data_IF_635654869335
#
_entry.id   IF_635654869335
#
_cell.length_a   1.000
_cell.length_b   1.000
_cell.length_c   1.000
_cell.angle_alpha   90.00
_cell.angle_beta   90.00
_cell.angle_gamma   90.00
#
_symmetry.space_group_name_H-M   'P 1'
#
loop_
_entity.id
_entity.type
_entity.pdbx_description
1 polymer ?
#
# COMPACT_ATOMS: atom_id res chain seq x y z
N UNK A 1 -24.13 7.36 37.86
CA UNK A 1 -22.73 8.58 38.43
C UNK A 1 -23.40 9.70 37.41
N UNK A 2 -23.42 10.81 38.03
CA UNK A 2 -23.48 12.08 37.31
C UNK A 2 -22.34 12.14 36.40
N UNK A 3 -22.68 13.02 35.48
CA UNK A 3 -21.11 12.93 34.82
C UNK A 3 -19.82 14.19 35.18
N UNK A 4 -20.59 14.87 36.36
CA UNK A 4 -19.99 15.79 36.80
C UNK A 4 -19.17 15.35 37.80
N UNK A 5 -19.72 14.44 38.31
CA UNK A 5 -19.00 13.45 39.59
C UNK A 5 -17.88 12.90 38.79
N UNK A 6 -18.24 12.30 37.13
CA UNK A 6 -17.00 11.47 37.04
C UNK A 6 -15.55 12.37 36.77
N UNK A 7 -15.81 13.81 35.97
CA UNK A 7 -15.17 14.77 35.98
C UNK A 7 -14.08 15.19 37.03
N UNK A 8 -14.69 15.35 38.09
CA UNK A 8 -13.98 16.28 39.24
C UNK A 8 -13.78 14.86 40.16
N UNK A 9 -13.24 13.64 39.76
CA UNK A 9 -12.97 12.52 40.38
C UNK A 9 -11.50 12.18 39.37
N UNK A 10 -11.13 12.91 38.77
CA UNK A 10 -9.54 12.84 38.16
C UNK A 10 -8.62 13.92 38.69
N UNK A 11 -7.36 13.62 38.64
CA UNK A 11 -6.44 15.00 39.33
C UNK A 11 -5.52 14.81 38.07
N UNK A 12 -5.05 16.03 37.13
CA UNK A 12 -6.39 17.34 37.64
C UNK A 12 -7.95 16.93 37.20
N UNK A 13 -8.70 17.10 37.48
CA UNK A 13 -10.24 17.33 37.19
C UNK A 13 -10.06 17.73 35.53
N UNK A 14 -11.20 16.79 35.04
CA UNK A 14 -11.21 16.94 33.49
C UNK A 14 -12.17 17.92 33.22
N UNK A 15 -12.36 18.37 31.96
CA UNK A 15 -13.39 19.43 31.68
C UNK A 15 -14.67 18.32 31.42
N UNK A 16 -16.15 19.12 31.59
CA UNK A 16 -17.03 18.50 31.42
C UNK A 16 -17.20 17.82 30.29
N UNK A 17 -17.28 19.13 29.17
CA UNK A 17 -16.92 18.66 27.74
C UNK A 17 -16.25 17.39 27.42
N UNK A 18 -15.09 17.04 27.98
CA UNK A 18 -14.32 15.83 27.79
C UNK A 18 -14.67 14.65 28.16
N UNK A 19 -15.47 14.37 29.23
CA UNK A 19 -16.30 13.51 29.79
C UNK A 19 -17.74 13.10 28.55
N UNK A 20 -18.40 14.19 28.33
CA UNK A 20 -19.52 13.93 27.54
C UNK A 20 -18.81 13.30 25.92
N UNK A 21 -17.99 14.54 25.53
CA UNK A 21 -17.77 13.68 24.36
C UNK A 21 -17.20 12.30 24.12
N UNK A 22 -16.66 12.32 25.30
CA UNK A 22 -16.07 10.34 25.34
C UNK A 22 -17.70 9.51 25.53
N UNK A 23 -18.28 10.19 26.18
CA UNK A 23 -19.77 9.33 26.30
C UNK A 23 -20.51 9.06 25.18
N UNK A 24 -20.61 10.23 24.29
CA UNK A 24 -21.25 10.31 23.28
C UNK A 24 -20.37 9.87 22.04
N UNK A 25 -19.28 9.39 22.35
CA UNK A 25 -18.21 8.55 20.93
C UNK A 25 -18.36 7.68 21.30
N UNK A 26 -18.37 6.61 22.43
CA UNK A 26 -19.22 5.52 22.88
C UNK A 26 -20.15 5.15 22.53
N UNK A 27 -21.24 5.92 22.97
CA UNK A 27 -22.28 5.50 22.39
C UNK A 27 -22.53 5.51 20.86
N UNK A 28 -21.95 6.32 20.45
CA UNK A 28 -21.95 6.13 18.83
C UNK A 28 -21.34 4.57 17.93
N UNK A 29 -19.92 4.93 18.83
CA UNK A 29 -19.35 3.85 18.43
C UNK A 29 -18.54 2.32 19.01
N UNK A 30 -19.06 2.19 19.94
CA UNK A 30 -18.95 1.57 20.98
C UNK A 30 -17.40 1.03 20.90
N UNK A 31 -16.47 2.33 21.10
CA UNK A 31 -15.12 2.26 21.07
C UNK A 31 -14.67 3.59 22.45
N UNK A 32 -13.60 4.04 22.93
CA UNK A 32 -12.98 5.03 23.44
C UNK A 32 -11.93 5.37 22.60
N UNK A 33 -11.43 4.03 21.98
CA UNK A 33 -10.00 3.88 21.27
C UNK A 33 -9.98 5.02 20.08
N UNK A 34 -8.85 6.00 19.73
CA UNK A 34 -8.60 6.95 18.94
C UNK A 34 -8.86 6.27 17.34
N UNK A 35 -10.37 6.65 16.73
CA UNK A 35 -10.52 6.64 15.10
C UNK A 35 -9.84 6.79 14.48
N UNK A 36 -9.02 6.62 12.87
CA UNK A 36 -8.29 7.42 12.28
C UNK A 36 -9.30 8.71 11.67
N UNK A 37 -8.48 9.28 11.56
CA UNK A 37 -9.06 10.85 10.98
C UNK A 37 -9.06 10.92 9.44
N UNK A 38 -9.98 11.49 8.61
CA UNK A 38 -10.18 11.60 7.52
C UNK A 38 -8.85 11.59 6.35
N UNK A 39 -8.03 12.58 7.38
CA UNK A 39 -6.40 12.79 6.20
C UNK A 39 -7.33 13.10 5.31
N UNK A 40 -6.06 13.64 4.42
CA UNK A 40 -5.73 14.21 3.08
C UNK A 40 -6.33 13.33 2.22
N UNK A 41 -7.42 13.48 0.97
CA UNK A 41 -8.08 12.51 -0.07
C UNK A 41 -6.52 12.36 -0.83
N UNK A 42 -6.33 11.16 -1.13
CA UNK A 42 -4.85 11.00 -2.30
C UNK A 42 -5.05 11.65 -3.63
N UNK A 43 -4.38 11.67 -4.33
CA UNK A 43 -3.85 12.19 -5.86
C UNK A 43 -4.31 11.70 -6.62
N UNK A 44 -4.59 10.03 -6.76
CA UNK A 44 -4.29 9.12 -6.99
C UNK A 44 -5.81 8.38 -6.76
N UNK A 45 -6.87 8.28 -7.62
CA UNK A 45 -7.42 7.58 -7.56
C UNK A 45 -7.55 6.28 -8.18
N UNK A 46 -8.83 5.19 -7.64
CA UNK A 46 -8.19 3.71 -7.25
C UNK A 46 -8.04 3.30 -8.96
N UNK A 47 -9.02 3.90 -10.30
CA UNK A 47 -8.92 3.68 -11.10
C UNK A 47 -7.44 3.82 -11.91
N UNK A 48 -6.46 5.03 -11.59
CA UNK A 48 -5.57 5.37 -12.08
C UNK A 48 -4.88 4.27 -11.13
N UNK A 49 -4.55 3.63 -10.19
CA UNK A 49 -3.52 2.94 -9.47
C UNK A 49 -3.80 1.74 -10.21
N UNK A 50 -4.83 1.16 -10.95
CA UNK A 50 -5.49 -0.05 -11.72
C UNK A 50 -4.44 0.29 -13.36
N UNK A 51 -5.14 1.24 -13.61
CA UNK A 51 -4.31 1.56 -14.84
C UNK A 51 -2.50 1.54 -14.63
N UNK A 52 -1.56 2.03 -13.55
CA UNK A 52 -0.36 2.22 -13.47
C UNK A 52 -0.02 0.95 -13.11
N UNK A 53 -0.86 -0.38 -12.38
CA UNK A 53 -0.71 -1.56 -11.94
C UNK A 53 -0.52 -2.35 -13.31
N UNK A 54 -1.68 -2.27 -14.36
CA UNK A 54 -1.85 -2.77 -15.51
C UNK A 54 -0.64 -2.66 -16.72
N UNK A 55 -0.63 -1.46 -16.89
CA UNK A 55 0.56 -0.55 -17.54
C UNK A 55 2.14 -1.21 -16.68
N UNK A 56 2.59 -1.44 -15.81
CA UNK A 56 3.84 -1.64 -15.34
C UNK A 56 3.60 -3.18 -15.38
N UNK A 57 3.15 -4.18 -14.80
CA UNK A 57 3.04 -5.78 -15.36
C UNK A 57 2.43 -6.11 -16.43
N UNK A 58 2.24 -5.51 -17.57
CA UNK A 58 2.32 -6.28 -18.44
C UNK A 58 3.31 -6.90 -19.49
N UNK A 59 4.45 -6.67 -19.72
CA UNK A 59 5.57 -7.70 -19.89
C UNK A 59 6.72 -7.19 -19.11
N UNK A 60 7.74 -7.88 -19.75
CA UNK A 60 8.89 -7.42 -19.43
C UNK A 60 10.02 -6.36 -19.79
N UNK A 61 9.49 -5.97 -20.54
CA UNK A 61 10.10 -4.17 -21.21
C UNK A 61 9.00 -3.05 -20.27
N UNK A 62 8.00 -3.82 -19.99
CA UNK A 62 6.74 -2.48 -19.26
C UNK A 62 7.62 -1.96 -17.93
N UNK A 63 8.13 -3.35 -17.26
CA UNK A 63 8.87 -3.04 -15.96
C UNK A 63 10.54 -2.58 -15.82
N UNK A 64 10.80 -2.31 -17.21
CA UNK A 64 12.23 -1.47 -17.21
C UNK A 64 11.81 0.43 -17.64
N UNK A 65 10.45 0.49 -17.54
CA UNK A 65 10.07 1.80 -17.77
C UNK A 65 10.38 2.55 -16.87
N UNK A 66 10.97 4.25 -17.56
CA UNK A 66 11.16 5.40 -16.24
C UNK A 66 9.88 5.86 -16.05
N UNK A 67 9.51 6.21 -14.64
CA UNK A 67 8.74 6.56 -13.94
C UNK A 67 8.00 7.49 -14.70
N UNK A 68 8.53 8.47 -15.69
CA UNK A 68 8.42 9.86 -16.24
C UNK A 68 7.87 9.16 -17.67
N UNK A 69 7.88 8.11 -18.49
CA UNK A 69 7.51 7.24 -19.62
C UNK A 69 6.40 6.74 -19.03
N UNK A 70 6.19 6.17 -17.62
CA UNK A 70 5.00 5.50 -17.42
C UNK A 70 4.02 6.81 -17.25
N UNK A 71 4.22 7.89 -16.95
CA UNK A 71 3.06 9.44 -16.64
C UNK A 71 2.64 9.71 -17.61
N UNK A 72 3.94 9.91 -18.59
CA UNK A 72 3.18 10.32 -20.00
C UNK A 72 2.58 9.48 -20.96
N UNK A 73 2.52 8.26 -20.62
CA UNK A 73 2.08 7.07 -21.38
C UNK A 73 0.51 6.87 -20.76
N UNK A 74 0.33 7.35 -19.15
CA UNK A 74 -1.26 7.33 -18.96
C UNK A 74 -2.25 8.74 -18.88
N UNK A 75 -0.94 9.77 -19.62
CA UNK A 75 -1.18 11.24 -19.38
C UNK A 75 -1.62 11.58 -18.15
N UNK A 76 -1.06 11.07 -16.69
CA UNK A 76 -1.28 11.63 -15.85
C UNK A 76 -0.26 12.75 -14.99
N UNK A 77 -0.88 13.84 -14.59
CA UNK A 77 -0.58 15.15 -13.99
C UNK A 77 -0.37 14.86 -12.50
N UNK A 78 0.94 13.66 -12.43
CA UNK A 78 1.67 13.89 -11.12
C UNK A 78 3.04 13.88 -11.03
N UNK A 79 3.71 13.99 -10.10
CA UNK A 79 5.03 13.90 -9.63
C UNK A 79 5.60 12.04 -9.52
N UNK A 80 6.50 11.78 -9.97
CA UNK A 80 7.24 10.48 -9.90
C UNK A 80 6.90 9.83 -8.29
N UNK A 81 7.23 10.95 -7.28
CA UNK A 81 6.83 10.64 -6.12
C UNK A 81 5.78 9.47 -5.81
N UNK A 82 4.89 10.48 -6.45
CA UNK A 82 3.33 10.02 -6.05
C UNK A 82 3.06 8.71 -6.78
N UNK A 83 3.45 8.16 -8.23
CA UNK A 83 3.34 6.87 -9.07
C UNK A 83 4.22 6.10 -7.51
N UNK A 84 5.84 5.98 -7.15
CA UNK A 84 6.40 5.12 -6.45
C UNK A 84 5.59 4.99 -5.30
N UNK A 85 5.57 5.97 -4.38
CA UNK A 85 4.60 5.82 -3.46
C UNK A 85 3.47 4.77 -3.65
N UNK A 86 2.27 4.93 -4.79
CA UNK A 86 0.73 3.96 -4.94
C UNK A 86 1.48 3.19 -5.54
N UNK A 87 2.54 2.78 -6.40
CA UNK A 87 3.36 1.46 -6.55
C UNK A 87 3.29 0.08 -5.60
N UNK A 88 3.96 1.10 -4.03
CA UNK A 88 4.67 0.59 -2.87
C UNK A 88 3.41 0.20 -2.09
N UNK A 89 2.71 0.79 -2.25
CA UNK A 89 1.36 0.35 -1.78
C UNK A 89 0.48 -0.61 -2.88
N UNK A 90 1.06 -0.82 -3.58
CA UNK A 90 0.06 -2.03 -4.53
C UNK A 90 1.18 -3.23 -4.71
N UNK A 91 2.31 -3.05 -3.48
CA UNK A 91 3.29 -4.42 -3.51
C UNK A 91 4.31 -4.19 -4.31
N UNK A 92 4.42 -3.47 -5.49
CA UNK A 92 5.50 -3.51 -6.59
C UNK A 92 6.65 -2.36 -6.01
N UNK A 93 7.51 -3.84 -5.75
CA UNK A 93 9.32 -2.62 -5.63
C UNK A 93 9.67 -2.68 -6.79
N UNK A 94 11.21 -1.70 -6.48
CA UNK A 94 11.84 -1.88 -7.75
C UNK A 94 13.12 -2.36 -7.15
N UNK A 95 13.55 -3.69 -7.72
CA UNK A 95 14.71 -4.56 -7.79
C UNK A 95 15.38 -4.44 -8.88
N UNK A 96 16.74 -4.51 -9.20
CA UNK A 96 17.45 -5.38 -10.10
C UNK A 96 17.17 -6.52 -10.43
N UNK A 97 16.99 -6.76 -11.75
CA UNK A 97 17.09 -7.93 -12.77
C UNK A 97 18.07 -8.56 -12.18
N UNK A 98 17.57 -9.94 -11.62
CA UNK A 98 19.01 -11.13 -11.63
C UNK A 98 19.66 -11.34 -12.55
N UNK A 99 20.68 -11.17 -13.27
CA UNK A 99 21.56 -11.70 -14.32
C UNK A 99 21.40 -13.60 -14.49
N UNK A 100 20.40 -13.74 -15.35
CA UNK A 100 20.59 -15.12 -15.72
C UNK A 100 21.72 -15.48 -16.83
N UNK A 101 22.31 -16.20 -16.82
CA UNK A 101 22.91 -16.76 -17.58
C UNK A 101 22.25 -17.46 -19.07
N UNK A 102 22.85 -17.10 -20.44
CA UNK A 102 21.97 -17.94 -21.30
C UNK A 102 22.55 -19.26 -21.46
N UNK A 103 21.01 -20.00 -21.82
CA UNK A 103 21.77 -21.65 -21.48
C UNK A 103 21.01 -21.98 -22.74
N UNK A 104 21.53 -22.54 -23.91
CA UNK A 104 21.12 -23.65 -24.93
C UNK A 104 19.85 -24.20 -24.94
N UNK A 105 19.19 -24.31 -25.41
CA UNK A 105 17.81 -25.42 -25.24
C UNK A 105 17.88 -26.22 -25.29
N UNK A 106 18.89 -27.52 -26.15
CA UNK A 106 19.48 -28.61 -26.04
C UNK A 106 20.36 -28.65 -24.57
N UNK A 107 20.70 -27.90 -23.70
CA UNK A 107 21.18 -27.82 -22.01
C UNK A 107 20.23 -28.07 -21.19
N UNK A 108 19.19 -27.12 -21.85
CA UNK A 108 17.97 -26.67 -21.05
C UNK A 108 17.02 -28.50 -20.80
N UNK A 109 16.98 -29.12 -22.31
CA UNK A 109 16.49 -30.02 -22.09
C UNK A 109 16.94 -31.25 -21.18
N UNK A 110 18.66 -31.31 -21.13
CA UNK A 110 19.72 -32.24 -20.20
C UNK A 110 19.28 -31.72 -18.84
N UNK A 111 19.27 -30.50 -18.39
CA UNK A 111 18.86 -29.69 -17.23
C UNK A 111 17.69 -30.97 -16.20
N UNK A 112 16.55 -30.15 -17.32
CA UNK A 112 15.06 -30.93 -16.84
C UNK A 112 15.10 -32.37 -16.60
N UNK A 113 15.88 -33.12 -17.53
CA UNK A 113 15.71 -34.43 -17.59
C UNK A 113 16.78 -35.01 -16.30
N UNK A 114 17.81 -34.71 -16.11
CA UNK A 114 18.63 -35.18 -15.01
C UNK A 114 17.82 -34.33 -13.71
N UNK A 115 17.59 -33.11 -13.60
CA UNK A 115 16.64 -33.09 -12.52
C UNK A 115 15.29 -34.08 -11.99
N UNK A 116 14.82 -34.52 -13.20
CA UNK A 116 13.46 -34.87 -13.03
C UNK A 116 14.06 -36.59 -12.42
N UNK A 117 15.34 -37.15 -13.02
CA UNK A 117 15.65 -38.30 -12.33
C UNK A 117 16.63 -38.46 -10.98
N UNK A 118 16.52 -37.34 -10.62
CA UNK A 118 17.56 -36.99 -9.36
C UNK A 118 16.68 -36.77 -8.17
N UNK A 119 15.55 -36.48 -8.64
CA UNK A 119 13.75 -35.63 -7.75
C UNK A 119 13.66 -36.61 -6.65
N UNK A 120 14.12 -37.19 -6.08
CA UNK A 120 14.27 -38.69 -4.95
C UNK A 120 13.67 -37.53 -3.55
#
# INVERSE_FOLDING_TARGET
>A
MSQYKIANSFEPPLPHTTVQSIIKKYNATGTVENQPRSGRQEILNNQDKEKIQNKVLKNSQSRSLTLKKIIESLNLNVYDKVICKAMKDMGINSYHAIFKPYVNPVNIAKRVTWCNEHLN
#
